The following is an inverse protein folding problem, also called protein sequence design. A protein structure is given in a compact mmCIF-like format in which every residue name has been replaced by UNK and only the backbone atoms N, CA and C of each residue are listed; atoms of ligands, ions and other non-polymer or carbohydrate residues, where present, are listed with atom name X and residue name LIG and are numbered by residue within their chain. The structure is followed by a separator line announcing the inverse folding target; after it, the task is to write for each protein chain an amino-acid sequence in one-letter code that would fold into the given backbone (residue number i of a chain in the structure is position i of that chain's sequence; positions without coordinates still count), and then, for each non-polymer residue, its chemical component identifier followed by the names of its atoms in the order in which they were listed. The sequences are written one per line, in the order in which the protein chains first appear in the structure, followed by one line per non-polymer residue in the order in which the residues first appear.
data_IF_463774781387
#
_entry.id   IF_463774781387
#
_cell.length_a   1.000
_cell.length_b   1.000
_cell.length_c   1.000
_cell.angle_alpha   90.00
_cell.angle_beta   90.00
_cell.angle_gamma   90.00
#
_symmetry.space_group_name_H-M   'P 1'
#
loop_
_entity.id
_entity.type
_entity.pdbx_description
1 polymer ?
#
# COMPACT_ATOMS: atom_id res chain seq x y z
N UNK A 1 -14.87 -12.55 -8.18
CA UNK A 1 -16.08 -12.03 -7.32
C UNK A 1 -14.82 -11.69 -6.02
N UNK A 2 -15.91 -10.99 -5.22
CA UNK A 2 -15.63 -10.56 -3.86
C UNK A 2 -16.07 -9.28 -3.24
N UNK A 3 -15.20 -8.42 -2.83
CA UNK A 3 -16.41 -6.85 -2.46
C UNK A 3 -15.49 -5.91 -2.83
N UNK A 4 -16.19 -4.21 -3.54
CA UNK A 4 -15.63 -3.47 -3.75
C UNK A 4 -14.98 -2.67 -2.49
N UNK A 5 -15.55 -3.25 -1.40
CA UNK A 5 -15.35 -2.38 -0.23
C UNK A 5 -14.07 -3.03 0.42
N UNK A 6 -14.39 -3.60 1.82
CA UNK A 6 -13.14 -4.05 2.63
C UNK A 6 -13.44 -5.34 2.93
N UNK A 7 -12.01 -5.90 3.32
CA UNK A 7 -12.19 -7.34 4.16
C UNK A 7 -13.16 -7.87 4.89
N UNK A 8 -13.21 -6.67 5.79
CA UNK A 8 -14.68 -6.63 6.74
C UNK A 8 -15.82 -7.33 5.99
N UNK A 9 -16.16 -6.97 4.95
CA UNK A 9 -17.51 -6.97 4.30
C UNK A 9 -17.49 -8.55 3.71
N UNK A 10 -16.04 -9.01 3.12
CA UNK A 10 -15.91 -9.85 2.33
C UNK A 10 -15.95 -11.17 3.79
N UNK A 11 -15.56 -11.43 4.37
CA UNK A 11 -15.32 -11.89 5.74
C UNK A 11 -16.76 -12.42 6.40
N UNK A 12 -17.58 -11.41 6.26
CA UNK A 12 -19.11 -11.45 6.98
C UNK A 12 -19.78 -12.20 5.74
N UNK A 13 -19.91 -11.46 4.22
CA UNK A 13 -20.88 -12.41 3.13
C UNK A 13 -19.86 -12.69 2.06
N UNK A 14 -19.48 -14.09 2.85
CA UNK A 14 -18.61 -15.04 1.97
C UNK A 14 -19.78 -15.63 0.86
N UNK A 15 -19.04 -16.03 -0.12
CA UNK A 15 -19.52 -16.71 -1.65
C UNK A 15 -19.15 -17.94 -1.31
N UNK A 16 -19.57 -18.94 -2.40
CA UNK A 16 -18.85 -19.90 -2.65
C UNK A 16 -17.82 -19.64 -3.36
N UNK A 17 -16.74 -20.31 -2.73
CA UNK A 17 -15.63 -20.33 -3.86
C UNK A 17 -15.51 -20.79 -5.41
N UNK A 18 -16.25 -21.81 -5.32
CA UNK A 18 -16.09 -22.77 -6.61
C UNK A 18 -17.00 -22.18 -7.36
N UNK A 19 -17.75 -20.92 -7.64
CA UNK A 19 -18.18 -20.42 -8.41
C UNK A 19 -17.46 -18.90 -9.04
N UNK A 20 -16.07 -18.73 -8.60
CA UNK A 20 -15.20 -17.82 -8.90
C UNK A 20 -14.25 -17.84 -9.49
N UNK A 21 -13.44 -17.07 -10.17
CA UNK A 21 -12.61 -17.22 -11.07
C UNK A 21 -11.13 -16.49 -10.08
N UNK A 22 -11.68 -15.92 -9.12
CA UNK A 22 -10.37 -14.58 -8.41
C UNK A 22 -11.57 -14.07 -7.53
N UNK A 23 -11.03 -14.25 -6.06
CA UNK A 23 -11.58 -13.43 -5.06
C UNK A 23 -10.79 -11.68 -4.81
N UNK A 24 -11.36 -10.65 -4.87
CA UNK A 24 -10.70 -9.39 -4.72
C UNK A 24 -11.41 -8.51 -3.73
N UNK A 25 -10.75 -7.91 -2.91
CA UNK A 25 -11.43 -6.85 -1.89
C UNK A 25 -10.17 -5.62 -2.04
N UNK A 26 -10.69 -4.30 -1.16
CA UNK A 26 -9.70 -3.25 -0.95
C UNK A 26 -9.77 -2.95 0.51
N UNK A 27 -8.56 -2.18 0.91
CA UNK A 27 -8.41 -1.66 2.41
C UNK A 27 -8.85 -0.29 2.30
N UNK A 28 -8.94 0.28 3.60
CA UNK A 28 -8.22 1.57 3.73
C UNK A 28 -8.19 2.26 5.27
N UNK A 29 -7.53 3.32 5.38
CA UNK A 29 -6.44 2.78 6.78
C UNK A 29 -6.93 3.90 7.78
N UNK A 30 -7.97 4.94 6.74
CA UNK A 30 -8.91 5.89 7.91
C UNK A 30 -10.61 5.74 7.94
N UNK A 31 -10.61 4.48 8.76
CA UNK A 31 -12.28 3.93 9.18
C UNK A 31 -12.50 4.55 10.36
N UNK A 32 -11.84 4.34 11.48
CA UNK A 32 -11.77 5.17 12.50
C UNK A 32 -11.10 6.26 13.29
N UNK A 33 -9.45 6.22 12.75
CA UNK A 33 -8.71 7.08 13.12
C UNK A 33 -7.96 7.32 11.83
N UNK A 34 -7.73 8.64 11.90
CA UNK A 34 -6.67 9.20 10.50
C UNK A 34 -5.34 9.94 11.06
N UNK A 35 -5.10 10.06 12.45
CA UNK A 35 -3.71 10.47 12.50
C UNK A 35 -2.66 9.49 11.50
N UNK A 36 -1.70 9.67 11.92
CA UNK A 36 -0.25 9.31 11.06
C UNK A 36 0.47 8.35 11.34
N UNK A 37 -0.14 7.72 12.72
CA UNK A 37 0.83 6.34 13.33
C UNK A 37 -0.34 5.70 13.13
N UNK A 38 -1.66 5.99 13.51
CA UNK A 38 -2.87 4.60 13.16
C UNK A 38 -2.61 4.59 11.32
N UNK A 39 -2.34 5.13 10.74
CA UNK A 39 -2.68 5.26 9.61
C UNK A 39 -1.42 4.14 9.25
N UNK A 40 -0.08 4.11 9.68
CA UNK A 40 0.76 3.24 9.27
C UNK A 40 0.76 2.33 9.38
N UNK A 41 0.19 2.29 11.20
CA UNK A 41 0.20 0.61 12.12
C UNK A 41 -0.96 -0.28 11.16
N UNK A 42 -2.02 0.35 10.01
CA UNK A 42 -2.66 -0.56 9.20
C UNK A 42 -2.12 -1.44 8.68
N UNK A 43 -0.89 -1.03 8.40
CA UNK A 43 0.17 -2.45 7.32
C UNK A 43 0.12 -3.62 8.27
N UNK A 44 -0.05 -3.47 9.73
CA UNK A 44 0.31 -4.54 10.30
C UNK A 44 -1.02 -5.54 10.35
N UNK A 45 -2.01 -5.50 10.30
CA UNK A 45 -2.75 -6.15 9.81
C UNK A 45 -3.10 -6.90 8.47
N UNK A 46 -2.50 -6.52 7.45
CA UNK A 46 -2.44 -7.02 6.02
C UNK A 46 -2.09 -8.38 5.87
N UNK A 47 -1.14 -9.09 6.43
CA UNK A 47 -0.40 -10.47 6.42
C UNK A 47 -1.41 -11.12 7.58
N UNK A 48 -2.25 -10.80 8.21
CA UNK A 48 -3.15 -11.35 8.97
C UNK A 48 -4.56 -11.87 8.02
N UNK A 49 -5.19 -10.56 7.61
CA UNK A 49 -6.21 -10.37 6.34
C UNK A 49 -5.83 -11.41 5.37
N UNK A 50 -4.64 -11.25 4.82
CA UNK A 50 -4.57 -12.04 3.34
C UNK A 50 -4.26 -13.25 3.67
N UNK A 51 -4.06 -14.05 5.15
CA UNK A 51 -3.65 -15.18 5.43
C UNK A 51 -5.26 -15.40 5.76
N UNK A 52 -5.93 -14.82 6.21
CA UNK A 52 -7.28 -15.07 6.15
C UNK A 52 -8.11 -15.24 4.75
N UNK A 53 -8.12 -14.43 3.85
CA UNK A 53 -8.42 -14.89 2.72
C UNK A 53 -7.96 -16.02 2.10
N UNK A 54 -7.06 -16.37 2.41
CA UNK A 54 -6.20 -17.48 1.70
C UNK A 54 -6.85 -18.87 2.92
N UNK A 55 -7.24 -19.13 3.47
CA UNK A 55 -8.01 -19.85 4.75
C UNK A 55 -9.32 -19.95 4.05
N UNK A 56 -9.93 -19.00 3.84
CA UNK A 56 -11.66 -19.09 3.28
C UNK A 56 -11.62 -19.57 1.94
N UNK A 57 -10.97 -19.21 0.97
CA UNK A 57 -11.09 -19.09 -0.34
C UNK A 57 -10.26 -20.06 -1.23
N UNK A 58 -9.08 -20.76 -0.45
CA UNK A 58 -8.19 -21.53 -0.62
C UNK A 58 -7.32 -21.05 -1.75
N UNK A 59 -6.76 -21.87 -2.84
CA UNK A 59 -6.17 -21.23 -3.84
C UNK A 59 -6.52 -20.69 -5.44
N UNK A 60 -7.84 -19.77 -4.79
CA UNK A 60 -8.42 -19.09 -5.83
C UNK A 60 -7.37 -18.15 -5.64
N UNK A 61 -7.31 -17.35 -7.57
CA UNK A 61 -6.58 -16.08 -7.40
C UNK A 61 -7.01 -14.95 -6.70
N UNK A 62 -6.28 -14.61 -6.43
CA UNK A 62 -6.23 -13.25 -5.42
C UNK A 62 -5.92 -11.79 -5.92
N UNK A 63 -6.80 -10.83 -5.55
CA UNK A 63 -6.46 -9.82 -6.07
C UNK A 63 -6.87 -8.36 -5.15
N UNK A 64 -5.78 -7.32 -4.52
CA UNK A 64 -6.23 -6.24 -3.80
C UNK A 64 -6.37 -5.45 -4.79
N UNK A 65 -7.46 -4.71 -5.01
CA UNK A 65 -7.43 -3.01 -4.83
C UNK A 65 -8.38 -2.73 -5.74
N UNK A 66 -8.70 -1.53 -6.30
CA UNK A 66 -7.71 -0.06 -5.70
C UNK A 66 -7.96 0.71 -3.87
N UNK A 67 -6.85 -0.10 -3.39
CA UNK A 67 -6.45 0.66 -2.23
C UNK A 67 -6.16 1.69 -1.64
N UNK A 68 -6.59 2.96 -1.27
CA UNK A 68 -5.91 4.38 -0.84
C UNK A 68 -5.93 4.70 0.19
N UNK A 69 -5.27 5.51 0.92
CA UNK A 69 -5.40 5.93 1.73
C UNK A 69 -6.99 7.03 2.49
N UNK A 70 -7.49 7.31 1.43
CA UNK A 70 -8.60 8.05 1.82
C UNK A 70 -9.64 7.10 1.35
N UNK A 71 -10.78 7.11 1.82
CA UNK A 71 -11.93 6.51 1.82
C UNK A 71 -12.27 6.12 0.58
N UNK A 72 -12.15 5.00 -0.54
CA UNK A 72 -12.88 5.42 -1.78
C UNK A 72 -14.60 4.94 -2.22
N UNK A 73 -15.14 4.44 -1.19
CA UNK A 73 -16.77 3.80 -1.11
C UNK A 73 -16.61 3.49 0.28
N UNK A 74 -17.94 3.92 0.81
CA UNK A 74 -18.56 3.91 2.63
C UNK A 74 -19.29 2.60 2.51
N UNK A 75 -18.89 1.68 2.98
CA UNK A 75 -19.93 0.34 3.23
C UNK A 75 -20.86 0.32 4.18
N UNK A 76 -20.94 1.41 5.29
CA UNK A 76 -21.60 1.72 6.38
C UNK A 76 -22.70 3.20 5.97
N UNK A 77 -22.56 3.48 4.91
CA UNK A 77 -23.60 4.86 4.42
C UNK A 77 -23.34 4.87 2.90
N UNK A 78 -24.48 6.17 2.73
CA UNK A 78 -24.56 5.97 1.67
C UNK A 78 -23.63 7.02 0.84
N UNK A 79 -22.59 7.59 1.65
CA UNK A 79 -21.49 8.35 0.80
C UNK A 79 -19.85 8.36 2.26
N UNK A 80 -19.12 8.67 1.19
CA UNK A 80 -17.98 9.39 1.72
C UNK A 80 -18.32 10.49 2.42
N UNK A 81 -17.02 11.09 3.52
CA UNK A 81 -16.93 12.05 3.88
C UNK A 81 -16.27 13.37 3.03
N UNK A 82 -17.01 14.54 2.49
CA UNK A 82 -16.44 15.23 1.60
C UNK A 82 -15.35 16.08 3.09
N UNK A 83 -14.12 16.54 2.51
CA UNK A 83 -12.77 16.79 2.63
C UNK A 83 -12.51 17.95 1.95
N UNK A 84 -13.16 18.89 1.62
CA UNK A 84 -12.14 20.46 1.41
C UNK A 84 -11.34 20.95 1.19
N UNK A 85 -11.15 20.82 2.74
CA UNK A 85 -9.96 21.29 3.78
C UNK A 85 -8.65 20.68 3.81
N UNK A 86 -8.55 19.94 2.86
CA UNK A 86 -8.08 18.47 2.94
C UNK A 86 -6.88 17.88 4.76
N UNK A 87 -7.58 17.91 5.69
CA UNK A 87 -7.82 17.98 6.80
C UNK A 87 -7.67 16.03 7.35
N UNK A 88 -7.21 15.51 7.88
CA UNK A 88 -7.07 14.23 9.16
C UNK A 88 -8.06 13.77 9.52
N UNK A 89 -9.22 13.26 8.18
CA UNK A 89 -10.58 12.77 8.63
C UNK A 89 -10.81 11.70 8.54
N UNK A 90 -11.58 10.43 9.53
CA UNK A 90 -11.55 9.41 9.44
C UNK A 90 -12.69 9.27 8.25
N UNK A 91 -13.15 8.39 7.25
CA UNK A 91 -13.90 8.55 6.39
C UNK A 91 -14.24 9.13 5.33
N UNK A 92 -13.23 10.14 5.35
CA UNK A 92 -13.05 11.31 3.89
C UNK A 92 -12.67 10.45 2.94
N UNK A 93 -13.37 11.35 1.41
CA UNK A 93 -12.80 11.19 0.56
C UNK A 93 -11.48 11.67 -0.42
N UNK A 94 -11.01 12.61 0.87
CA UNK A 94 -9.44 13.34 0.32
C UNK A 94 -8.89 12.92 1.67
N UNK A 95 -7.30 13.18 1.39
CA UNK A 95 -6.66 12.48 2.48
C UNK A 95 -4.94 13.92 1.64
N UNK A 96 -4.75 14.41 3.17
CA UNK A 96 -3.58 15.46 2.51
C UNK A 96 -2.32 14.78 2.77
N UNK A 97 -2.46 13.15 2.96
CA UNK A 97 -0.76 12.33 2.97
C UNK A 97 -0.75 12.26 1.83
N UNK A 98 -1.69 11.51 0.87
CA UNK A 98 -1.74 11.17 -0.26
C UNK A 98 -0.56 12.42 -1.48
N UNK A 99 -0.60 13.59 -1.41
CA UNK A 99 0.22 14.41 -1.81
C UNK A 99 1.94 14.61 -1.67
N UNK A 100 2.31 13.29 -0.34
CA UNK A 100 3.43 13.36 0.21
C UNK A 100 4.19 12.33 0.20
N UNK A 101 5.14 12.34 0.64
CA UNK A 101 5.92 11.16 1.04
C UNK A 101 5.69 9.94 1.87
N UNK A 102 4.65 10.30 2.71
CA UNK A 102 3.76 9.01 3.60
C UNK A 102 2.83 8.45 2.76
N UNK A 103 2.80 8.72 1.46
CA UNK A 103 1.67 8.03 0.72
C UNK A 103 2.36 6.82 0.18
N UNK A 104 3.70 7.52 -0.47
CA UNK A 104 4.77 6.86 -1.40
C UNK A 104 5.25 5.68 -0.60
N UNK A 105 5.88 5.98 1.41
CA UNK A 105 6.07 4.95 2.08
C UNK A 105 4.79 3.96 2.14
N UNK A 106 3.68 4.45 1.89
CA UNK A 106 2.59 3.45 2.64
C UNK A 106 2.50 2.64 1.42
N UNK A 107 2.67 3.11 0.45
CA UNK A 107 2.80 2.18 -0.66
C UNK A 107 3.51 1.64 -0.81
N UNK A 108 4.81 1.38 -0.19
CA UNK A 108 6.26 0.38 -0.62
C UNK A 108 5.29 -0.28 0.25
N UNK A 109 5.35 -0.21 1.75
CA UNK A 109 4.99 -1.08 2.82
C UNK A 109 3.60 -1.65 2.79
N UNK A 110 2.69 -0.96 2.20
CA UNK A 110 1.86 -1.98 1.66
C UNK A 110 2.24 -3.14 0.82
N UNK A 111 2.35 -2.83 -0.38
CA UNK A 111 3.29 -4.07 -1.26
C UNK A 111 3.87 -5.18 -0.47
N UNK A 112 5.05 -4.80 0.28
CA UNK A 112 5.71 -5.27 1.33
C UNK A 112 4.98 -6.33 2.48
N UNK A 113 3.86 -6.21 2.86
CA UNK A 113 3.15 -6.88 3.83
C UNK A 113 2.30 -7.44 3.21
N UNK A 114 1.71 -7.60 2.07
CA UNK A 114 1.15 -8.56 0.67
C UNK A 114 1.78 -9.38 0.14
N UNK A 115 2.97 -9.03 -0.54
CA UNK A 115 3.91 -9.89 -1.42
C UNK A 115 3.81 -10.83 -0.95
N UNK A 116 4.18 -11.68 0.10
CA UNK A 116 4.10 -13.17 0.73
C UNK A 116 2.82 -13.96 0.16
N UNK A 117 1.83 -13.09 0.39
CA UNK A 117 0.64 -13.35 -0.36
C UNK A 117 0.39 -14.00 -1.58
N UNK A 118 1.01 -14.25 -1.98
CA UNK A 118 1.45 -14.41 -3.63
C UNK A 118 -0.14 -13.49 -4.60
N UNK A 119 -0.50 -12.61 -4.38
CA UNK A 119 -1.42 -11.76 -4.94
C UNK A 119 -0.92 -11.53 -6.70
N UNK A 120 -2.01 -12.19 -7.67
CA UNK A 120 -2.03 -12.08 -9.33
C UNK A 120 -1.76 -10.33 -9.35
N UNK A 121 -2.88 -9.69 -8.78
CA UNK A 121 -2.92 -8.23 -8.83
C UNK A 121 -3.22 -7.36 -7.41
N UNK A 122 -2.20 -6.31 -7.24
CA UNK A 122 -2.31 -5.41 -6.69
C UNK A 122 -2.44 -4.11 -7.23
N UNK A 123 -3.41 -3.86 -6.91
CA UNK A 123 -4.03 -1.87 -7.63
C UNK A 123 -4.41 -0.98 -6.04
N UNK A 124 -3.18 -0.14 -6.33
CA UNK A 124 -2.66 0.93 -5.30
C UNK A 124 -3.34 2.30 -6.32
N UNK A 125 -3.95 3.41 -5.13
CA UNK A 125 -3.92 4.65 -5.93
C UNK A 125 -5.16 4.47 -7.44
N UNK A 126 -5.13 5.67 -7.98
CA UNK A 126 -5.92 5.76 -9.32
C UNK A 126 -5.01 6.90 -9.93
N UNK A 127 -5.18 6.97 -11.55
CA UNK A 127 -4.25 7.52 -12.42
C UNK A 127 -4.31 9.11 -11.86
N UNK A 128 -5.68 10.03 -11.93
CA UNK A 128 -5.94 11.61 -11.37
C UNK A 128 -7.48 11.07 -10.49
N UNK A 129 -7.37 12.73 -10.12
CA UNK A 129 -7.94 13.30 -9.09
C UNK A 129 -7.70 12.78 -7.89
N UNK A 130 -8.33 12.89 -6.14
CA UNK A 130 -8.26 12.31 -5.24
C UNK A 130 -7.35 11.46 -4.85
N UNK A 131 -7.20 10.35 -5.27
CA UNK A 131 -6.77 8.84 -5.69
C UNK A 131 -5.71 8.88 -6.46
N UNK A 132 -5.35 10.29 -7.19
CA UNK A 132 -4.68 10.08 -8.57
C UNK A 132 -2.78 9.89 -8.36
N UNK A 133 -1.96 9.28 -8.62
CA UNK A 133 -0.63 9.13 -8.89
C UNK A 133 -0.11 10.72 -9.59
N UNK A 134 -1.11 11.20 -10.06
CA UNK A 134 -1.17 12.51 -10.58
C UNK A 134 -1.25 13.94 -9.85
N UNK A 135 -1.16 14.79 -9.62
CA UNK A 135 -1.17 15.92 -9.16
C UNK A 135 -2.39 16.68 -9.60
N UNK A 136 -3.42 16.78 -8.83
CA UNK A 136 -4.55 18.40 -9.15
C UNK A 136 -4.29 19.43 -8.73
N UNK A 137 -5.11 20.70 -9.58
CA UNK A 137 -4.60 21.89 -9.47
C UNK A 137 -5.05 22.44 -7.65
N UNK A 138 -3.86 23.36 -7.19
CA UNK A 138 -4.37 23.75 -6.05
C UNK A 138 -2.89 22.69 -4.41
N UNK A 139 -2.64 21.67 -5.28
CA UNK A 139 -1.52 20.88 -4.58
C UNK A 139 -0.17 21.72 -4.60
N UNK A 140 1.04 21.31 -3.87
CA UNK A 140 2.53 21.06 -3.54
C UNK A 140 3.04 20.99 -4.83
N UNK A 141 2.92 20.20 -5.75
CA UNK A 141 3.47 20.09 -7.05
C UNK A 141 2.22 20.75 -7.90
N UNK A 142 3.07 20.84 -9.09
CA UNK A 142 1.92 21.19 -10.58
C UNK A 142 1.20 20.37 -10.83
N UNK A 143 -0.33 20.92 -11.50
CA UNK A 143 -1.17 20.26 -12.01
C UNK A 143 -0.74 19.31 -13.12
N UNK A 144 -1.36 18.33 -13.06
CA UNK A 144 -0.59 16.83 -13.83
C UNK A 144 0.87 16.48 -13.84
N UNK A 145 1.49 16.99 -13.08
CA UNK A 145 2.89 16.67 -12.14
C UNK A 145 2.56 15.49 -11.58
N UNK A 146 4.01 14.33 -11.47
CA UNK A 146 3.43 12.76 -10.66
C UNK A 146 4.01 13.86 -9.45
N UNK A 147 3.02 13.13 -8.14
CA UNK A 147 2.93 12.99 -6.71
C UNK A 147 4.09 11.99 -6.61
N UNK A 148 4.95 11.90 -5.30
CA UNK A 148 5.73 11.23 -4.68
C UNK A 148 5.46 9.93 -4.78
N UNK A 149 3.58 9.51 -4.53
CA UNK A 149 3.49 8.12 -4.59
C UNK A 149 3.25 7.41 -6.47
N UNK A 150 4.02 8.39 -7.15
CA UNK A 150 4.35 7.94 -8.52
C UNK A 150 5.61 7.10 -9.25
N UNK A 151 6.61 7.49 -7.91
CA UNK A 151 7.49 6.76 -8.14
C UNK A 151 7.84 5.59 -7.43
N UNK A 152 6.96 5.22 -6.05
CA UNK A 152 6.52 4.15 -5.48
C UNK A 152 5.37 3.46 -6.71
N UNK A 153 4.85 3.46 -7.21
CA UNK A 153 3.90 3.44 -7.96
C UNK A 153 4.35 2.63 -9.30
N UNK A 154 5.50 2.90 -9.30
CA UNK A 154 6.32 2.93 -10.72
C UNK A 154 7.05 1.61 -10.48
N UNK A 155 8.11 1.90 -9.40
CA UNK A 155 8.66 0.71 -8.71
C UNK A 155 8.07 -0.42 -8.22
N UNK A 156 6.80 -0.55 -8.05
CA UNK A 156 5.89 -1.55 -7.96
C UNK A 156 5.87 -2.26 -9.62
N UNK A 157 5.24 -1.49 -9.99
CA UNK A 157 5.11 -2.13 -11.58
C UNK A 157 6.27 -2.45 -12.35
N UNK A 158 7.32 -1.67 -12.08
CA UNK A 158 8.76 -2.93 -12.48
C UNK A 158 8.81 -4.18 -11.68
N UNK A 159 8.59 -4.21 -10.80
CA UNK A 159 8.81 -5.44 -9.85
C UNK A 159 7.83 -6.10 -10.51
N UNK A 160 6.92 -6.29 -11.35
CA UNK A 160 5.78 -6.98 -11.80
C UNK A 160 6.39 -8.00 -12.50
N UNK A 161 5.80 -9.66 -12.03
CA UNK A 161 6.48 -11.02 -12.43
C UNK A 161 7.86 -11.19 -11.80
N UNK A 162 8.75 -9.99 -11.11
CA UNK A 162 10.05 -11.12 -9.92
C UNK A 162 9.09 -11.81 -9.00
N UNK A 163 10.66 -13.08 -9.21
CA UNK A 163 10.12 -13.23 -7.61
C UNK A 163 10.35 -13.09 -5.79
N UNK A 164 9.56 -13.36 -5.44
CA UNK A 164 9.16 -12.46 -4.47
C UNK A 164 10.12 -12.95 -3.77
N UNK A 165 11.26 -12.45 -3.15
CA UNK A 165 12.43 -12.52 -2.37
C UNK A 165 12.40 -12.34 -0.96
N UNK A 166 12.23 -13.31 -0.16
CA UNK A 166 11.89 -13.08 1.49
C UNK A 166 13.04 -11.94 2.43
N UNK A 167 12.67 -10.86 2.70
CA UNK A 167 13.18 -9.76 2.97
C UNK A 167 12.25 -9.52 4.48
N UNK A 168 13.37 -8.99 5.43
CA UNK A 168 13.15 -8.19 6.60
C UNK A 168 13.72 -7.28 7.27
N UNK A 169 13.38 -6.51 7.56
CA UNK A 169 13.94 -5.78 8.38
C UNK A 169 14.23 -5.74 10.26
N UNK A 170 14.74 -5.59 11.16
CA UNK A 170 15.45 -5.71 12.27
C UNK A 170 13.57 -4.82 13.21
N UNK A 171 13.24 -4.06 12.99
CA UNK A 171 12.04 -3.19 13.29
C UNK A 171 10.96 -2.88 12.20
N UNK A 172 9.89 -3.88 11.63
CA UNK A 172 9.11 -3.50 10.55
C UNK A 172 8.20 -2.95 11.13
N UNK A 173 8.28 -1.90 12.21
CA UNK A 173 6.95 -1.17 12.63
C UNK A 173 8.14 0.35 12.18
N UNK A 174 9.20 0.41 12.13
CA UNK A 174 9.77 1.73 11.64
C UNK A 174 10.10 1.59 9.99
N UNK A 175 10.61 0.24 9.46
CA UNK A 175 11.06 0.47 8.09
C UNK A 175 10.55 -0.96 7.52
N UNK A 176 10.17 -0.84 6.55
CA UNK A 176 9.00 -2.23 5.66
C UNK A 176 10.53 -2.25 4.74
N UNK A 177 10.77 -3.19 4.32
CA UNK A 177 11.10 -4.02 2.81
C UNK A 177 10.50 -5.16 1.92
N UNK A 178 10.64 -4.57 0.57
CA UNK A 178 10.14 -5.13 0.00
C UNK A 178 11.32 -6.01 -1.57
N UNK A 179 10.81 -7.29 -1.86
CA UNK A 179 12.11 -7.58 -3.10
C UNK A 179 11.66 -8.72 -3.65
N UNK A 180 12.33 -8.01 -4.61
CA UNK A 180 11.92 -9.30 -5.87
C UNK A 180 13.70 -9.40 -6.55
N UNK A 181 13.54 -10.61 -7.17
CA UNK A 181 14.48 -11.17 -7.93
C UNK A 181 13.83 -11.40 -9.91
N UNK A 182 14.57 -10.16 -10.36
CA UNK A 182 14.48 -10.39 -12.20
C UNK A 182 14.50 -11.97 -12.41
N UNK A 183 13.80 -12.13 -13.75
CA UNK A 183 14.25 -13.42 -14.75
C UNK A 183 15.64 -13.26 -15.05
N UNK A 184 16.58 -11.99 -14.54
CA UNK A 184 17.57 -11.72 -15.38
C UNK A 184 18.72 -12.38 -13.94
N UNK A 185 18.10 -12.52 -13.11
CA UNK A 185 18.08 -13.26 -11.38
C UNK A 185 18.90 -12.34 -10.87
N UNK A 186 19.08 -10.61 -11.16
CA UNK A 186 19.15 -9.48 -10.36
C UNK A 186 17.92 -9.22 -8.98
N UNK A 187 18.28 -9.24 -8.07
CA UNK A 187 17.54 -8.80 -7.14
C UNK A 187 17.63 -7.40 -6.86
N UNK A 188 16.21 -7.13 -6.65
CA UNK A 188 15.78 -5.24 -6.44
C UNK A 188 15.19 -5.29 -5.10
N UNK A 189 15.66 -4.33 -4.17
CA UNK A 189 15.00 -3.89 -3.08
C UNK A 189 14.81 -2.52 -2.97
N UNK A 190 13.56 -2.59 -2.33
CA UNK A 190 12.43 -1.25 -1.92
C UNK A 190 12.43 -1.44 -0.09
N UNK A 191 13.37 0.20 0.06
CA UNK A 191 13.16 0.00 1.85
C UNK A 191 11.78 1.34 2.03
N UNK A 192 11.42 1.43 3.22
CA UNK A 192 10.21 2.75 3.50
C UNK A 192 10.35 2.40 4.26
N UNK A 193 10.67 4.20 5.16
CA UNK A 193 10.50 4.24 6.49
C UNK A 193 9.60 4.87 6.39
N UNK A 194 8.52 4.32 7.82
CA UNK A 194 6.85 4.44 8.07
C UNK A 194 7.17 5.86 9.35
N UNK A 195 8.13 6.11 9.01
CA UNK A 195 7.99 6.70 10.80
C UNK A 195 8.02 8.95 10.52
N UNK A 196 7.90 9.35 11.12
CA UNK A 196 8.02 10.86 11.08
C UNK A 196 9.55 11.44 11.32
N UNK A 197 10.44 10.39 11.85
CA UNK A 197 11.75 10.68 11.92
C UNK A 197 12.48 10.20 11.70
N UNK A 198 13.77 10.70 10.97
CA UNK A 198 15.20 9.93 10.82
C UNK A 198 15.34 8.61 11.06
N UNK A 199 15.88 7.46 10.62
CA UNK A 199 16.27 6.31 10.67
C UNK A 199 17.55 6.06 9.62
N UNK A 200 18.62 5.55 10.72
CA UNK A 200 19.42 4.79 10.18
C UNK A 200 19.55 3.27 9.84
N UNK A 201 19.57 2.38 8.71
CA UNK A 201 19.33 1.61 8.20
C UNK A 201 20.82 0.61 7.66
N UNK A 202 21.59 -0.31 8.23
CA UNK A 202 22.29 -0.89 7.84
C UNK A 202 21.81 -1.94 6.84
N UNK A 203 22.56 -1.62 5.59
CA UNK A 203 22.37 -2.07 4.42
C UNK A 203 23.32 -3.32 3.75
N UNK A 204 24.26 -3.33 5.19
CA UNK A 204 25.67 -4.03 4.99
C UNK A 204 25.79 -5.86 3.77
N UNK A 205 24.12 -6.52 4.53
CA UNK A 205 24.31 -7.86 3.41
C UNK A 205 23.61 -7.47 2.36
N UNK A 206 23.03 -6.34 1.58
CA UNK A 206 23.22 -6.61 0.66
C UNK A 206 24.49 -5.61 -0.57
N UNK A 207 24.76 -4.62 -0.01
CA UNK A 207 25.87 -3.21 0.15
C UNK A 207 26.10 -2.93 0.91
N UNK A 208 27.48 -3.13 1.26
CA UNK A 208 28.45 -2.14 2.20
C UNK A 208 28.43 -0.92 2.44
N UNK A 209 27.25 -0.49 2.64
CA UNK A 209 26.97 0.85 3.72
C UNK A 209 25.53 1.10 4.36
N UNK A 210 25.68 2.20 5.29
CA UNK A 210 24.73 2.87 5.49
C UNK A 210 24.29 3.21 4.76
N UNK A 211 22.24 3.64 5.55
CA UNK A 211 22.07 4.39 4.33
C UNK A 211 20.75 5.47 5.77
N UNK A 212 20.85 6.78 5.74
CA UNK A 212 20.17 7.20 6.09
C UNK A 212 18.87 7.71 5.40
N UNK A 213 17.54 7.52 6.54
CA UNK A 213 16.36 7.44 5.73
C UNK A 213 15.43 8.88 6.51
N UNK A 214 15.28 9.71 5.50
CA UNK A 214 14.64 10.82 5.97
C UNK A 214 12.93 10.14 6.22
N UNK A 215 12.42 11.06 7.14
CA UNK A 215 11.02 10.64 7.30
C UNK A 215 10.44 10.37 6.15
N UNK A 216 9.48 9.37 5.96
CA UNK A 216 8.39 8.46 4.84
C UNK A 216 9.35 8.31 3.54
N UNK A 217 10.56 8.42 3.77
CA UNK A 217 11.71 7.77 2.54
C UNK A 217 11.48 6.73 1.83
N UNK A 218 11.18 6.26 0.55
CA UNK A 218 11.89 5.18 0.06
C UNK A 218 12.44 5.38 -0.58
N UNK A 219 13.51 4.26 -0.74
CA UNK A 219 14.82 3.55 -1.33
C UNK A 219 14.93 2.34 -2.32
N UNK A 220 15.40 2.93 -3.39
CA UNK A 220 15.28 1.26 -4.47
C UNK A 220 16.66 0.97 -3.72
N UNK A 221 17.42 -0.07 -4.27
CA UNK A 221 18.47 -0.43 -3.89
C UNK A 221 18.89 -1.69 -5.29
N UNK A 222 19.74 -2.01 -5.56
CA UNK A 222 19.61 -3.12 -6.88
C UNK A 222 19.44 -2.18 -8.21
#
# INVERSE_FOLDING_TARGET
GGMFSYFTELNRKRVPADLLDFVTHCTCPIVHAADDLSVMQSLEALPFITASVRAIFGPKHYRIGPSTIAMRQNPYGGATKANPHRQRIAMADRDPRHAGMFAAAWTIGYAARVAPAGLEMLTLSGFTGSFGVLAASGEPVGEGEPRPIFEAVRGLCELAGFRHVAARTSDETRVLTLAGRSPAGQTVMWLANLTASEVTVDISGCERRHLVMTPYATTRIG
#
